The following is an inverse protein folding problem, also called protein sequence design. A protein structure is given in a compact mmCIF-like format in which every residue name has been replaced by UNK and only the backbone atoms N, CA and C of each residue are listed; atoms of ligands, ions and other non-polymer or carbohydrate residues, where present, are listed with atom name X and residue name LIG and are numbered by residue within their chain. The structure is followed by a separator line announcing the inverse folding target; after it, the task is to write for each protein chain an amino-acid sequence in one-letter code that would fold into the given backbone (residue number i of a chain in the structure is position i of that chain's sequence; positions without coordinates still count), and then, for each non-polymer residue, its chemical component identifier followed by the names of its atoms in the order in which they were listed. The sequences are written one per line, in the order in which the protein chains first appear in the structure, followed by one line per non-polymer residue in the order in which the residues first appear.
data_IF_009364451280
#
_entry.id   IF_009364451280
#
_cell.length_a   1.000
_cell.length_b   1.000
_cell.length_c   1.000
_cell.angle_alpha   90.00
_cell.angle_beta   90.00
_cell.angle_gamma   90.00
#
_symmetry.space_group_name_H-M   'P 1'
#
loop_
_entity.id
_entity.type
_entity.pdbx_description
1 polymer ?
#
# COMPACT_ATOMS: atom_id res chain seq x y z
N UNK A 1 31.31 -56.60 -4.78
CA UNK A 1 31.14 -55.19 -4.65
C UNK A 1 29.99 -54.23 -5.98
N UNK A 2 29.37 -53.62 -5.22
CA UNK A 2 27.72 -52.70 -5.26
C UNK A 2 28.15 -51.80 -5.79
N UNK A 3 27.62 -51.51 -6.49
CA UNK A 3 27.58 -49.26 -6.60
C UNK A 3 27.84 -49.27 -8.33
N UNK A 4 27.16 -48.02 -9.20
CA UNK A 4 26.52 -47.67 -9.16
C UNK A 4 26.54 -46.97 -10.41
N UNK A 5 24.99 -46.72 -10.88
CA UNK A 5 24.17 -46.06 -11.48
C UNK A 5 24.72 -45.27 -13.24
N UNK A 6 24.41 -45.22 -14.49
CA UNK A 6 22.84 -45.16 -15.09
C UNK A 6 22.22 -44.26 -14.62
N UNK A 7 22.45 -42.17 -15.38
CA UNK A 7 21.49 -42.09 -15.27
C UNK A 7 21.92 -40.79 -16.29
N UNK A 8 21.40 -40.85 -17.70
CA UNK A 8 21.85 -39.84 -18.33
C UNK A 8 21.08 -39.18 -19.43
N UNK A 9 19.85 -40.06 -19.63
CA UNK A 9 18.73 -40.13 -20.48
C UNK A 9 17.29 -39.88 -20.17
N UNK A 10 16.90 -39.64 -18.95
CA UNK A 10 15.97 -39.02 -18.12
C UNK A 10 15.41 -37.62 -18.04
N UNK A 11 16.10 -36.32 -18.61
CA UNK A 11 16.07 -35.15 -18.17
C UNK A 11 15.59 -34.09 -19.47
N UNK A 12 15.79 -35.09 -20.80
CA UNK A 12 15.52 -34.05 -21.46
C UNK A 12 13.60 -34.11 -21.91
N UNK A 13 13.23 -35.56 -21.37
CA UNK A 13 12.14 -35.59 -22.39
C UNK A 13 10.80 -35.14 -20.56
N UNK A 14 11.10 -34.44 -19.56
CA UNK A 14 10.55 -34.15 -18.88
C UNK A 14 10.73 -32.09 -18.67
N UNK A 15 12.08 -31.30 -19.23
CA UNK A 15 11.56 -30.48 -19.25
C UNK A 15 10.25 -30.05 -20.09
N UNK A 16 10.06 -30.82 -20.86
CA UNK A 16 8.97 -29.85 -21.50
C UNK A 16 7.56 -30.24 -21.10
N UNK A 17 7.25 -31.07 -20.26
CA UNK A 17 6.06 -31.74 -19.55
C UNK A 17 6.39 -30.74 -18.16
N UNK A 18 6.71 -30.50 -17.90
CA UNK A 18 7.72 -29.74 -16.50
C UNK A 18 7.13 -28.33 -16.72
N UNK A 19 7.50 -27.61 -17.63
CA UNK A 19 7.71 -26.20 -18.55
C UNK A 19 6.04 -26.17 -18.43
N UNK A 20 5.38 -26.96 -18.91
CA UNK A 20 3.87 -27.33 -19.03
C UNK A 20 2.78 -27.07 -18.02
N UNK A 21 3.65 -28.15 -17.38
CA UNK A 21 3.07 -27.75 -16.11
C UNK A 21 3.15 -26.61 -15.01
N UNK A 22 4.12 -25.88 -15.72
CA UNK A 22 4.48 -24.66 -14.46
C UNK A 22 3.56 -23.74 -14.86
N UNK A 23 3.73 -23.48 -15.89
CA UNK A 23 2.95 -22.70 -17.07
C UNK A 23 1.24 -22.67 -16.52
N UNK A 24 0.87 -24.12 -16.43
CA UNK A 24 -0.64 -24.20 -15.91
C UNK A 24 -0.93 -23.50 -14.62
N UNK A 25 0.26 -24.07 -13.96
CA UNK A 25 -0.23 -24.42 -11.90
C UNK A 25 0.27 -22.30 -11.90
N UNK A 26 0.74 -21.69 -12.57
CA UNK A 26 1.00 -19.91 -13.02
C UNK A 26 -0.46 -19.79 -13.37
N UNK A 27 -0.81 -20.35 -14.50
CA UNK A 27 -2.49 -19.51 -14.87
C UNK A 27 -3.50 -19.96 -13.58
N UNK A 28 -3.64 -21.39 -13.44
CA UNK A 28 -4.31 -21.37 -11.85
C UNK A 28 -4.21 -20.29 -11.37
N UNK A 29 -3.00 -20.30 -10.49
CA UNK A 29 -2.58 -19.39 -9.23
C UNK A 29 -3.36 -17.99 -9.63
N UNK A 30 -2.97 -17.32 -10.88
CA UNK A 30 -3.55 -16.04 -11.17
C UNK A 30 -4.93 -15.71 -11.18
N UNK A 31 -5.35 -16.89 -11.79
CA UNK A 31 -6.96 -16.82 -11.88
C UNK A 31 -7.57 -16.84 -11.15
N UNK A 32 -7.10 -18.00 -9.87
CA UNK A 32 -7.61 -18.16 -8.25
C UNK A 32 -7.45 -16.32 -7.75
N UNK A 33 -6.31 -15.97 -8.02
CA UNK A 33 -6.05 -14.78 -7.29
C UNK A 33 -7.17 -13.62 -7.83
N UNK A 34 -7.23 -14.08 -9.15
CA UNK A 34 -8.07 -12.96 -9.81
C UNK A 34 -9.89 -13.32 -9.13
N UNK A 35 -10.54 -14.06 -9.07
CA UNK A 35 -11.47 -14.21 -8.62
C UNK A 35 -12.10 -14.14 -7.39
N UNK A 36 -11.08 -14.55 -6.44
CA UNK A 36 -10.99 -14.45 -5.38
C UNK A 36 -10.93 -12.94 -4.63
N UNK A 37 -10.09 -11.83 -5.55
CA UNK A 37 -9.66 -10.32 -5.17
C UNK A 37 -11.80 -9.75 -5.82
N UNK A 38 -11.97 -10.14 -6.31
CA UNK A 38 -13.24 -9.88 -6.87
C UNK A 38 -14.68 -10.20 -5.94
N UNK A 39 -14.41 -11.75 -5.43
CA UNK A 39 -15.37 -12.19 -4.63
C UNK A 39 -14.86 -11.20 -3.43
N UNK A 40 -13.98 -10.95 -2.92
CA UNK A 40 -13.91 -10.17 -1.76
C UNK A 40 -14.44 -9.05 -1.63
N UNK A 41 -13.88 -7.86 -2.73
CA UNK A 41 -14.78 -6.90 -2.92
C UNK A 41 -15.82 -6.82 -3.20
N UNK A 42 -16.60 -7.80 -3.75
CA UNK A 42 -18.17 -8.14 -3.50
C UNK A 42 -18.70 -7.99 -2.04
N UNK A 43 -18.05 -9.02 -1.83
CA UNK A 43 -18.38 -9.35 -0.15
C UNK A 43 -18.08 -7.84 0.43
N UNK A 44 -17.05 -7.83 0.28
CA UNK A 44 -16.53 -6.50 1.48
C UNK A 44 -18.14 -4.65 1.18
N UNK A 45 -18.33 -5.19 0.19
CA UNK A 45 -18.96 -4.00 -0.27
C UNK A 45 -20.60 -3.83 -0.39
N UNK A 46 -20.86 -5.45 -0.48
CA UNK A 46 -22.47 -5.91 0.04
C UNK A 46 -22.76 -6.48 1.42
N UNK A 47 -22.03 -7.08 1.32
CA UNK A 47 -22.22 -7.85 3.30
C UNK A 47 -22.66 -6.94 4.30
N UNK A 48 -23.63 -7.12 5.17
CA UNK A 48 -23.76 -6.29 6.51
C UNK A 48 -22.39 -6.81 7.30
N UNK A 49 -22.01 -5.88 8.23
CA UNK A 49 -21.18 -5.59 9.10
C UNK A 49 -21.33 -5.74 10.07
N UNK A 50 -21.02 -6.03 11.68
CA UNK A 50 -21.26 -6.49 12.60
C UNK A 50 -21.00 -5.28 13.32
N UNK A 51 -22.04 -4.36 13.31
CA UNK A 51 -21.74 -2.88 14.61
C UNK A 51 -21.78 -3.80 15.78
N UNK A 52 -21.20 -3.12 16.54
CA UNK A 52 -21.11 -3.04 18.43
C UNK A 52 -22.35 -3.26 18.95
N UNK A 53 -23.22 -2.35 18.07
CA UNK A 53 -25.16 -2.10 18.86
C UNK A 53 -26.00 -2.68 18.48
N UNK A 54 -25.94 -3.45 17.48
CA UNK A 54 -26.76 -4.86 16.99
C UNK A 54 -27.10 -5.93 18.23
N UNK A 55 -27.52 -5.64 19.52
CA UNK A 55 -27.20 -6.68 20.50
C UNK A 55 -28.67 -7.03 21.30
N UNK A 56 -29.71 -6.25 20.37
CA UNK A 56 -31.70 -6.16 20.68
C UNK A 56 -31.62 -6.77 19.15
N UNK A 57 -32.82 -7.65 19.87
CA UNK A 57 -34.16 -8.72 19.01
C UNK A 57 -34.12 -8.01 17.12
N UNK A 58 -34.01 -8.84 16.29
CA UNK A 58 -34.87 -9.30 15.29
C UNK A 58 -34.16 -8.52 14.13
N UNK A 59 -33.12 -7.94 13.97
CA UNK A 59 -32.52 -6.93 12.67
C UNK A 59 -31.44 -7.78 12.12
N UNK A 60 -31.32 -9.00 10.71
CA UNK A 60 -30.37 -9.08 9.59
C UNK A 60 -28.86 -9.89 10.91
N UNK A 61 -28.76 -11.30 10.49
CA UNK A 61 -27.82 -11.95 11.01
C UNK A 61 -26.46 -11.26 9.85
N UNK A 62 -25.20 -10.37 11.09
CA UNK A 62 -24.55 -9.52 9.98
C UNK A 62 -23.76 -11.06 9.68
N UNK A 63 -23.08 -11.10 8.60
CA UNK A 63 -22.21 -11.88 8.10
C UNK A 63 -20.50 -12.09 7.84
N UNK A 64 -20.48 -9.74 7.99
CA UNK A 64 -19.32 -9.99 8.43
C UNK A 64 -18.29 -9.22 9.40
N UNK A 65 -17.08 -9.74 10.46
CA UNK A 65 -17.06 -9.16 11.62
C UNK A 65 -16.35 -7.99 10.83
N UNK A 66 -16.27 -7.15 11.87
CA UNK A 66 -15.04 -5.73 11.21
C UNK A 66 -13.50 -6.79 11.79
N UNK A 67 -13.18 -7.71 11.98
CA UNK A 67 -11.77 -8.41 12.13
C UNK A 67 -11.36 -8.92 10.75
N UNK A 68 -12.44 -9.73 10.24
CA UNK A 68 -12.68 -9.73 8.94
C UNK A 68 -12.45 -8.94 7.67
N UNK A 69 -13.22 -7.69 7.79
CA UNK A 69 -13.09 -6.61 7.09
C UNK A 69 -11.39 -6.60 6.94
N UNK A 70 -10.69 -6.02 7.85
CA UNK A 70 -8.99 -5.54 8.08
C UNK A 70 -8.49 -7.08 7.48
N UNK A 71 -8.66 -8.34 8.00
CA UNK A 71 -8.09 -9.05 7.24
C UNK A 71 -8.31 -9.39 5.76
N UNK A 72 -9.56 -8.85 4.90
CA UNK A 72 -9.45 -8.82 3.59
C UNK A 72 -8.65 -7.97 2.87
N UNK A 73 -9.38 -6.56 3.99
CA UNK A 73 -8.30 -5.17 3.56
C UNK A 73 -6.64 -5.64 3.05
N UNK A 74 -6.22 -6.04 4.37
CA UNK A 74 -4.94 -6.89 4.37
C UNK A 74 -4.37 -7.43 3.31
N UNK A 75 -5.10 -8.81 2.92
CA UNK A 75 -5.11 -9.47 2.35
C UNK A 75 -5.01 -8.74 0.28
N UNK A 76 -5.60 -8.00 0.20
CA UNK A 76 -5.83 -7.20 -0.83
C UNK A 76 -4.47 -6.17 -0.86
N UNK A 77 -4.37 -5.44 -0.05
CA UNK A 77 -3.35 -4.68 -0.26
C UNK A 77 -1.91 -5.45 -0.38
N UNK A 78 -1.71 -6.90 0.27
CA UNK A 78 -0.44 -7.52 0.44
C UNK A 78 -0.34 -7.90 -1.83
N UNK A 79 -1.62 -8.21 -1.60
CA UNK A 79 -1.71 -8.82 -3.60
C UNK A 79 -1.42 -7.56 -3.81
N UNK A 80 -1.71 -6.17 -3.66
CA UNK A 80 -1.27 -5.27 -5.04
C UNK A 80 0.16 -4.87 -4.81
N UNK A 81 0.86 -5.05 -3.25
CA UNK A 81 2.02 -4.85 -3.28
C UNK A 81 3.21 -6.18 -3.46
N UNK A 82 2.81 -6.66 -3.43
CA UNK A 82 4.03 -8.31 -3.66
C UNK A 82 3.50 -9.12 -5.34
N UNK A 83 2.27 -8.78 -5.79
CA UNK A 83 2.12 -9.51 -7.14
C UNK A 83 2.78 -9.11 -8.40
N UNK A 84 3.37 -9.75 -8.56
CA UNK A 84 3.92 -9.27 -9.82
C UNK A 84 3.60 -9.34 -11.20
N UNK A 85 2.44 -10.03 -11.29
CA UNK A 85 1.38 -10.40 -12.19
C UNK A 85 0.00 -9.13 -12.91
N UNK A 86 0.32 -8.47 -13.59
CA UNK A 86 -0.33 -7.62 -14.13
C UNK A 86 -1.95 -7.44 -14.06
N UNK A 87 -2.43 -8.71 -14.42
CA UNK A 87 -3.86 -9.16 -14.06
C UNK A 87 -4.26 -9.27 -13.55
N UNK A 88 -3.08 -9.70 -12.00
CA UNK A 88 -3.69 -10.19 -10.74
C UNK A 88 -3.44 -9.40 -9.85
N UNK A 89 -3.03 -7.97 -9.74
CA UNK A 89 -2.85 -7.09 -8.87
C UNK A 89 -3.84 -6.27 -9.32
N UNK A 90 -4.08 -5.96 -10.93
CA UNK A 90 -5.14 -4.90 -11.36
C UNK A 90 -6.56 -5.58 -10.53
N UNK A 91 -6.93 -6.72 -10.60
CA UNK A 91 -8.34 -7.10 -9.96
C UNK A 91 -7.72 -7.42 -8.90
N UNK A 92 -6.73 -7.55 -8.12
CA UNK A 92 -7.30 -6.91 -6.47
C UNK A 92 -7.17 -5.59 -6.21
N UNK A 93 -7.02 -4.94 -7.47
CA UNK A 93 -7.25 -2.87 -7.05
C UNK A 93 -8.73 -2.65 -7.27
N UNK A 94 -9.49 -3.60 -8.17
CA UNK A 94 -10.87 -3.59 -8.24
C UNK A 94 -11.26 -3.88 -6.68
N UNK A 95 -11.07 -5.18 -6.34
CA UNK A 95 -11.39 -5.58 -5.29
C UNK A 95 -11.11 -4.42 -3.89
N UNK A 96 -10.03 -4.00 -3.66
CA UNK A 96 -9.59 -3.01 -2.72
C UNK A 96 -10.64 -2.05 -2.88
N UNK A 97 -10.75 -1.67 -4.46
CA UNK A 97 -12.02 0.18 -4.52
C UNK A 97 -13.18 -0.12 -3.69
N UNK A 98 -13.98 -1.58 -3.94
CA UNK A 98 -14.81 -1.57 -3.66
C UNK A 98 -14.77 -1.49 -2.09
N UNK A 99 -14.20 -2.32 -1.03
CA UNK A 99 -13.97 -2.19 -0.20
C UNK A 99 -13.14 -0.66 0.72
N UNK A 100 -12.80 0.35 0.32
CA UNK A 100 -11.99 1.36 0.69
C UNK A 100 -13.90 2.52 0.48
N UNK A 101 -14.37 1.95 -0.80
CA UNK A 101 -15.37 2.56 -1.18
C UNK A 101 -16.79 2.51 -0.19
N UNK A 102 -16.86 1.43 0.61
CA UNK A 102 -17.62 0.97 1.10
C UNK A 102 -16.94 1.69 2.83
N UNK A 103 -15.85 1.77 2.98
CA UNK A 103 -15.25 1.46 4.29
C UNK A 103 -15.54 3.77 4.44
N UNK A 104 -15.68 4.32 3.55
CA UNK A 104 -15.73 5.51 3.25
C UNK A 104 -17.07 6.38 4.06
N UNK A 105 -18.14 5.07 3.48
CA UNK A 105 -19.03 5.42 3.55
C UNK A 105 -19.92 4.61 4.67
N UNK A 106 -18.98 4.23 5.71
CA UNK A 106 -19.26 3.37 6.81
C UNK A 106 -19.80 4.26 7.67
N UNK A 107 -21.33 3.82 8.79
CA UNK A 107 -21.65 4.72 9.50
C UNK A 107 -20.46 4.30 11.00
N UNK A 108 -20.08 3.28 11.33
CA UNK A 108 -19.02 3.58 12.80
C UNK A 108 -17.85 3.86 12.21
N UNK A 109 -17.79 4.74 13.13
CA UNK A 109 -16.76 5.92 12.95
C UNK A 109 -15.12 5.11 13.16
N UNK A 110 -14.94 4.12 13.48
CA UNK A 110 -13.66 3.01 13.36
C UNK A 110 -13.77 2.72 11.95
N UNK A 111 -14.65 2.14 11.44
CA UNK A 111 -14.19 1.83 10.00
C UNK A 111 -14.49 2.95 8.94
N UNK A 112 -14.83 3.94 9.29
CA UNK A 112 -15.24 5.44 8.14
C UNK A 112 -13.51 5.77 8.44
N UNK A 113 -12.96 5.92 9.58
CA UNK A 113 -11.29 6.19 9.49
C UNK A 113 -10.34 5.38 8.77
N UNK A 114 -10.64 3.91 8.62
CA UNK A 114 -9.50 3.11 8.32
C UNK A 114 -8.73 3.52 7.00
N UNK A 115 -9.69 3.76 6.04
CA UNK A 115 -8.49 4.35 4.70
C UNK A 115 -8.38 5.38 4.92
N UNK A 116 -8.14 6.22 6.09
CA UNK A 116 -6.84 7.05 5.93
C UNK A 116 -5.92 6.72 7.06
N UNK A 117 -5.96 6.14 7.58
CA UNK A 117 -5.34 5.48 9.07
C UNK A 117 -3.99 4.43 7.79
N UNK A 118 -4.44 3.73 6.76
CA UNK A 118 -4.08 2.71 5.91
C UNK A 118 -3.00 3.84 4.86
N UNK A 119 -3.67 4.45 4.32
CA UNK A 119 -3.06 5.56 3.33
C UNK A 119 -1.72 6.51 4.42
N UNK A 120 -2.28 7.01 5.78
CA UNK A 120 -1.11 7.69 6.32
C UNK A 120 0.11 6.49 6.68
N UNK A 121 -0.29 5.05 6.78
CA UNK A 121 0.69 3.88 7.32
C UNK A 121 1.47 3.54 5.85
N UNK A 122 0.83 3.50 4.85
CA UNK A 122 1.70 3.56 3.39
C UNK A 122 2.37 4.82 2.87
N UNK A 123 1.98 5.95 3.36
CA UNK A 123 3.08 7.27 3.43
C UNK A 123 4.16 7.22 4.16
N UNK A 124 3.85 7.08 5.16
CA UNK A 124 4.92 6.40 6.09
C UNK A 124 6.58 5.66 5.50
N UNK A 125 5.95 4.35 5.19
CA UNK A 125 6.34 3.44 4.53
C UNK A 125 6.70 4.18 3.24
N UNK A 126 6.11 4.88 2.51
CA UNK A 126 6.99 5.72 1.28
C UNK A 126 8.13 6.34 1.48
N UNK A 127 7.96 7.44 2.54
CA UNK A 127 8.46 8.73 2.92
C UNK A 127 9.98 8.10 3.93
N UNK A 128 9.91 7.28 4.81
CA UNK A 128 10.62 6.55 5.96
C UNK A 128 11.44 4.96 5.39
N UNK A 129 10.77 4.46 4.56
CA UNK A 129 11.12 2.77 4.77
C UNK A 129 11.07 2.44 5.85
N UNK A 130 9.87 2.61 6.75
CA UNK A 130 9.97 1.80 7.94
C UNK A 130 9.14 0.59 8.03
N UNK A 131 10.51 -0.51 7.86
CA UNK A 131 10.65 -2.04 8.45
C UNK A 131 10.20 -2.56 6.96
N UNK A 132 9.83 -1.76 5.38
CA UNK A 132 9.52 -2.88 4.61
C UNK A 132 10.80 -2.30 3.23
N UNK A 133 11.68 -3.23 2.76
CA UNK A 133 11.81 -3.30 1.56
C UNK A 133 11.06 -2.95 0.62
N UNK A 134 10.80 -2.13 0.31
CA UNK A 134 9.87 -1.34 -0.72
C UNK A 134 11.29 -1.49 -1.65
N UNK A 135 11.49 -2.25 -2.97
CA UNK A 135 12.44 -1.62 -4.46
C UNK A 135 12.04 -1.04 -5.44
N UNK A 136 12.14 -0.27 -5.80
CA UNK A 136 12.21 1.34 -6.50
C UNK A 136 11.45 0.96 -7.99
N UNK A 137 12.04 -0.10 -8.41
CA UNK A 137 11.85 -0.25 -9.66
C UNK A 137 11.32 -1.79 -10.26
N UNK A 138 10.92 -2.31 -9.47
CA UNK A 138 10.26 -3.82 -9.47
C UNK A 138 9.21 -3.98 -8.38
N UNK A 139 9.36 -4.14 -6.89
CA UNK A 139 8.69 -4.58 -6.33
C UNK A 139 7.43 -4.03 -5.65
N UNK A 140 7.23 -2.70 -6.46
CA UNK A 140 6.07 -1.22 -6.06
C UNK A 140 5.50 -1.07 -7.28
N UNK A 141 5.35 -2.05 -8.11
CA UNK A 141 4.59 -1.29 -9.47
C UNK A 141 3.09 -1.29 -8.91
N UNK A 142 2.59 -2.39 -7.76
CA UNK A 142 1.30 -1.57 -7.40
C UNK A 142 1.22 -0.45 -6.03
N UNK A 143 2.17 -0.61 -5.71
CA UNK A 143 2.09 0.82 -4.67
C UNK A 143 0.74 2.14 -5.08
N UNK A 144 1.51 2.21 -6.26
CA UNK A 144 0.71 3.66 -7.30
C UNK A 144 -0.75 2.97 -7.59
N UNK A 145 -1.31 1.56 -7.17
CA UNK A 145 -2.80 1.19 -7.87
C UNK A 145 -3.05 1.45 -6.13
N UNK A 146 -2.22 1.17 -5.09
CA UNK A 146 -2.63 1.32 -3.47
C UNK A 146 -3.24 2.51 -3.43
N UNK A 147 -2.43 3.69 -3.84
CA UNK A 147 -2.82 5.13 -3.67
C UNK A 147 -3.76 5.40 -4.48
N UNK A 148 -4.15 5.21 -5.87
CA UNK A 148 -5.23 5.13 -6.36
C UNK A 148 -6.24 4.63 -6.11
N UNK A 149 -6.50 3.51 -5.55
CA UNK A 149 -7.59 3.17 -4.91
C UNK A 149 -7.96 3.76 -3.33
N UNK A 150 -6.96 4.13 -3.08
CA UNK A 150 -7.67 5.24 -1.66
C UNK A 150 -8.13 6.99 -2.24
N UNK A 151 -6.95 7.07 -2.83
CA UNK A 151 -7.78 8.62 -3.31
C UNK A 151 -8.57 8.77 -4.47
N UNK A 152 -8.79 7.92 -5.21
CA UNK A 152 -10.34 7.87 -6.31
C UNK A 152 -11.47 7.08 -5.04
N UNK A 153 -11.61 6.57 -4.39
CA UNK A 153 -12.36 6.19 -3.40
C UNK A 153 -12.94 7.33 -2.69
N UNK A 154 -11.87 8.37 -1.91
CA UNK A 154 -12.29 8.75 -1.45
C UNK A 154 -12.85 10.52 -1.94
N UNK A 155 -12.24 10.55 -2.99
CA UNK A 155 -13.29 11.41 -4.15
C UNK A 155 -14.37 11.24 -4.51
N UNK A 156 -14.99 9.94 -4.65
CA UNK A 156 -16.26 9.83 -4.63
C UNK A 156 -17.38 9.70 -3.69
N UNK A 157 -16.53 10.13 -2.40
CA UNK A 157 -17.33 9.96 -1.13
C UNK A 157 -18.22 11.39 -1.28
N UNK A 158 -17.38 12.22 -1.85
CA UNK A 158 -17.35 13.61 -1.59
C UNK A 158 -17.17 14.30 -0.09
N UNK A 159 -17.25 15.88 0.01
CA UNK A 159 -16.76 16.32 1.38
C UNK A 159 -15.11 16.12 1.59
N UNK A 160 -14.82 16.02 2.68
CA UNK A 160 -13.11 16.72 3.07
C UNK A 160 -12.35 15.78 2.15
N UNK A 161 -11.73 15.77 1.01
CA UNK A 161 -10.63 16.13 0.54
C UNK A 161 -9.76 15.78 1.30
N UNK A 162 -9.64 16.07 2.25
CA UNK A 162 -8.04 15.99 2.73
C UNK A 162 -6.61 14.99 2.92
N UNK A 163 -7.27 13.91 2.95
CA UNK A 163 -6.60 12.62 2.40
C UNK A 163 -5.77 12.96 1.00
N UNK A 164 -6.69 13.02 -0.16
CA UNK A 164 -6.24 13.70 -1.30
C UNK A 164 -5.00 14.83 -1.36
N UNK A 165 -5.30 15.91 -0.82
CA UNK A 165 -5.00 17.10 -0.42
C UNK A 165 -3.30 17.22 0.06
N UNK A 166 -3.32 16.21 1.18
CA UNK A 166 -2.43 15.63 1.42
C UNK A 166 -1.24 14.82 1.34
N UNK A 167 -1.64 13.88 0.35
CA UNK A 167 -1.01 13.00 -0.60
C UNK A 167 -0.12 13.60 -1.49
N UNK A 168 -0.67 14.18 -2.23
CA UNK A 168 -0.50 15.17 -3.54
C UNK A 168 0.98 16.52 -3.13
N UNK A 169 0.46 17.19 -1.64
CA UNK A 169 1.78 17.61 -1.06
C UNK A 169 2.87 17.05 -0.59
N UNK A 170 2.69 16.00 0.10
CA UNK A 170 3.81 14.92 0.42
C UNK A 170 4.55 14.14 -0.81
N UNK A 171 3.59 13.75 -1.80
CA UNK A 171 4.84 12.99 -2.81
C UNK A 171 5.32 14.48 -3.83
N UNK A 172 4.88 15.24 -4.08
CA UNK A 172 5.53 16.57 -4.33
C UNK A 172 6.53 17.03 -3.83
N UNK A 173 6.54 17.38 -2.11
CA UNK A 173 7.58 17.80 -1.76
C UNK A 173 8.71 16.70 -1.61
N UNK A 174 7.94 15.15 -1.53
CA UNK A 174 9.01 14.37 -1.34
C UNK A 174 10.29 13.94 -2.59
N UNK A 175 9.09 14.43 -3.92
CA UNK A 175 9.78 14.27 -5.52
C UNK A 175 10.68 15.79 -5.70
N UNK A 176 10.62 16.96 -4.95
CA UNK A 176 11.29 18.11 -5.20
C UNK A 176 13.25 17.67 -4.44
N UNK A 177 13.51 18.06 -6.01
CA UNK A 177 14.94 17.63 -5.84
C UNK A 177 15.84 19.37 -5.23
N UNK A 178 15.06 20.38 -4.81
CA UNK A 178 15.81 21.98 -4.46
C UNK A 178 16.30 20.98 -2.80
N UNK A 179 17.13 21.02 -3.14
CA UNK A 179 18.70 20.84 -1.96
C UNK A 179 18.41 22.17 -0.58
N UNK A 180 17.42 22.11 -0.62
CA UNK A 180 17.37 23.41 1.03
C UNK A 180 17.21 22.34 2.51
N UNK A 181 17.18 21.43 2.16
CA UNK A 181 16.76 20.27 3.00
C UNK A 181 18.55 19.69 4.11
N UNK A 182 19.50 19.81 3.07
CA UNK A 182 20.95 19.81 3.93
C UNK A 182 20.76 20.93 5.48
N UNK A 183 20.50 21.45 5.18
CA UNK A 183 20.61 23.15 6.24
C UNK A 183 19.57 22.82 7.11
N UNK A 184 18.11 22.48 7.28
CA UNK A 184 17.43 22.50 8.40
C UNK A 184 17.25 21.10 9.38
N UNK A 185 17.81 20.03 9.02
CA UNK A 185 17.70 18.76 9.86
C UNK A 185 19.11 18.54 10.98
N UNK A 186 19.63 19.36 10.87
CA UNK A 186 20.32 19.81 12.25
C UNK A 186 19.99 20.82 13.41
N UNK A 187 19.02 21.26 13.08
CA UNK A 187 18.32 22.30 14.18
C UNK A 187 17.30 21.52 15.07
N UNK A 188 16.60 20.79 14.90
CA UNK A 188 15.86 20.18 15.37
C UNK A 188 16.26 19.08 16.64
N UNK A 189 17.67 18.64 16.50
CA UNK A 189 18.34 17.69 17.63
C UNK A 189 18.98 18.43 19.05
N UNK A 190 18.93 19.78 18.81
CA UNK A 190 19.62 21.14 19.21
C UNK A 190 18.94 20.73 20.78
N UNK A 191 17.28 20.86 21.26
CA UNK A 191 17.10 21.43 21.77
C UNK A 191 15.78 20.52 22.87
N UNK A 192 16.74 19.10 23.26
CA UNK A 192 16.41 18.62 24.33
C UNK A 192 17.64 18.01 24.63
N UNK A 193 17.86 18.57 26.19
CA UNK A 193 19.03 18.25 27.00
C UNK A 193 18.63 19.23 28.00
N UNK A 194 17.93 18.17 29.14
CA UNK A 194 17.74 18.52 30.33
C UNK A 194 17.10 17.56 30.94
N UNK A 195 17.71 16.85 31.77
CA UNK A 195 16.95 16.05 33.12
C UNK A 195 15.86 15.80 33.62
N UNK A 196 15.07 14.56 34.04
CA UNK A 196 15.96 13.78 34.92
C UNK A 196 15.14 12.28 35.26
N UNK A 197 15.90 11.49 35.67
CA UNK A 197 15.88 10.21 35.94
C UNK A 197 14.31 10.18 37.22
N UNK A 198 13.46 9.74 37.47
CA UNK A 198 12.76 8.66 38.79
C UNK A 198 11.56 8.02 38.38
N UNK A 199 12.15 6.94 38.66
CA UNK A 199 10.98 5.67 39.21
C UNK A 199 9.75 5.26 39.37
N UNK A 200 9.63 4.19 38.84
CA UNK A 200 8.57 3.32 39.99
C UNK A 200 7.18 3.18 39.42
N UNK A 201 6.94 1.87 38.55
CA UNK A 201 5.70 1.31 39.06
C UNK A 201 4.39 1.31 38.51
N UNK A 202 3.34 0.50 37.39
CA UNK A 202 2.56 -0.28 38.02
C UNK A 202 1.95 -1.14 37.09
N UNK A 203 1.48 -1.87 36.78
CA UNK A 203 0.55 -3.20 36.07
C UNK A 203 -1.14 -2.51 36.17
N UNK A 204 -1.45 -3.00 35.02
CA UNK A 204 -2.70 -3.20 35.09
C UNK A 204 -3.50 -3.66 32.84
N UNK A 205 -4.30 -4.32 33.29
CA UNK A 205 -4.91 -5.11 32.10
C UNK A 205 -5.10 -4.55 30.64
N UNK A 206 -4.97 -5.97 29.96
CA UNK A 206 -5.28 -5.62 28.60
C UNK A 206 -6.42 -5.79 28.36
N UNK A 207 -7.59 -4.63 27.35
CA UNK A 207 -8.42 -4.25 27.39
C UNK A 207 -8.64 -4.24 25.79
N UNK A 208 -9.91 -5.30 25.50
CA UNK A 208 -10.03 -5.82 24.23
C UNK A 208 -10.61 -4.44 23.22
N UNK A 209 -10.58 -3.43 23.89
CA UNK A 209 -11.08 -2.47 22.63
C UNK A 209 -9.75 -1.96 21.73
N UNK A 210 -8.53 -2.23 22.06
CA UNK A 210 -7.37 -2.01 21.16
C UNK A 210 -6.92 -2.97 19.99
N UNK A 211 -7.38 -3.73 19.57
CA UNK A 211 -7.06 -4.31 18.37
C UNK A 211 -6.81 -3.80 17.44
N UNK A 212 -8.29 -2.75 16.75
CA UNK A 212 -7.76 -1.68 16.03
C UNK A 212 -7.26 -0.90 15.59
N UNK A 213 -6.56 -0.14 16.77
CA UNK A 213 -5.67 0.87 16.79
C UNK A 213 -4.10 0.37 16.50
N UNK A 214 -4.00 -0.92 16.23
CA UNK A 214 -2.84 -1.79 16.15
C UNK A 214 -2.12 -2.50 14.83
N UNK A 215 -3.69 -2.33 14.31
CA UNK A 215 -3.66 -3.14 13.14
C UNK A 215 -3.61 -2.72 11.77
N UNK A 216 -2.07 -3.16 11.24
CA UNK A 216 -1.26 -2.66 9.95
C UNK A 216 -1.68 -3.39 8.90
N UNK A 217 -2.07 -2.17 7.89
CA UNK A 217 -2.83 -3.24 6.66
C UNK A 217 -1.40 -4.02 5.97
N UNK A 218 -0.05 -3.47 5.91
CA UNK A 218 0.46 -4.26 5.21
C UNK A 218 1.18 -4.81 7.01
N UNK A 219 1.56 -6.17 6.68
CA UNK A 219 2.38 -6.86 8.22
C UNK A 219 4.08 -6.59 7.58
N UNK A 220 4.50 -6.05 8.33
CA UNK A 220 5.78 -5.52 7.78
C UNK A 220 6.34 -6.21 9.01
N UNK A 221 7.44 -6.97 8.87
CA UNK A 221 8.37 -7.74 9.95
C UNK A 221 9.61 -6.47 10.14
N UNK A 222 9.57 -6.42 11.10
CA UNK A 222 10.65 -5.45 11.66
C UNK A 222 11.73 -6.15 11.81
N UNK A 223 12.34 -6.78 10.95
CA UNK A 223 13.94 -6.37 10.62
C UNK A 223 14.42 -5.41 10.89
N UNK A 224 15.30 -4.94 11.44
CA UNK A 224 15.75 -3.18 11.54
C UNK A 224 16.89 -3.33 9.95
N UNK A 225 16.09 -2.59 9.45
CA UNK A 225 16.52 -2.45 7.43
C UNK A 225 16.78 -0.68 8.23
N UNK A 226 18.20 -0.55 7.25
CA UNK A 226 18.49 0.76 7.50
C UNK A 226 17.73 1.48 6.56
N UNK A 227 17.79 3.31 6.97
CA UNK A 227 16.86 4.04 6.31
C UNK A 227 16.63 3.75 4.74
N UNK A 228 15.46 4.40 4.17
CA UNK A 228 15.39 4.20 3.06
C UNK A 228 15.77 5.45 2.50
N UNK A 229 16.89 5.18 1.52
CA UNK A 229 17.33 5.78 0.88
C UNK A 229 16.73 7.03 -0.07
N UNK A 230 16.82 8.09 0.53
CA UNK A 230 16.00 9.27 0.08
C UNK A 230 15.89 9.37 -1.50
N UNK A 231 16.94 8.92 -2.33
CA UNK A 231 16.83 8.73 -3.89
C UNK A 231 15.79 7.68 -3.88
N UNK A 232 15.65 6.37 -3.24
CA UNK A 232 14.25 5.31 -3.44
C UNK A 232 13.09 5.89 -2.96
N UNK A 233 13.09 6.61 -1.96
CA UNK A 233 11.72 7.30 -1.42
C UNK A 233 11.27 8.31 -2.99
N UNK A 234 12.33 8.88 -3.49
CA UNK A 234 11.71 9.97 -4.36
C UNK A 234 11.39 9.32 -5.65
N UNK A 235 12.39 7.97 -5.81
CA UNK A 235 11.39 7.29 -7.09
C UNK A 235 10.21 6.43 -7.12
N UNK A 236 9.55 6.09 -5.51
CA UNK A 236 8.25 5.89 -5.62
C UNK A 236 7.52 6.92 -5.42
N UNK A 237 7.60 7.98 -5.22
CA UNK A 237 7.06 9.46 -4.96
C UNK A 237 6.80 9.97 -6.41
N UNK A 238 7.75 9.86 -7.46
CA UNK A 238 7.58 10.04 -8.64
C UNK A 238 6.68 9.05 -9.27
N UNK A 239 7.03 7.98 -9.21
CA UNK A 239 6.18 6.62 -10.00
C UNK A 239 4.87 6.86 -9.45
N UNK A 240 4.41 7.41 -8.27
CA UNK A 240 2.82 7.29 -7.94
C UNK A 240 2.49 8.60 -8.41
N UNK A 241 3.28 9.84 -8.28
CA UNK A 241 2.49 10.92 -8.87
C UNK A 241 2.20 11.14 -10.82
N UNK A 242 3.18 9.94 -11.20
CA UNK A 242 3.09 9.67 -12.99
C UNK A 242 1.65 8.82 -12.57
N UNK A 243 1.39 7.87 -11.84
CA UNK A 243 0.23 7.44 -11.96
C UNK A 243 -0.83 8.11 -11.68
N UNK A 244 -0.92 8.79 -10.78
CA UNK A 244 -1.74 9.86 -10.12
C UNK A 244 -2.63 10.89 -11.49
N UNK A 245 -1.71 11.35 -12.24
CA UNK A 245 -1.66 12.50 -13.45
C UNK A 245 -1.95 11.69 -14.75
N UNK A 246 -1.58 11.25 -14.88
CA UNK A 246 -2.33 9.80 -15.54
C UNK A 246 -3.44 8.96 -15.73
N UNK A 247 -4.23 9.29 -14.61
CA UNK A 247 -5.35 8.56 -13.81
C UNK A 247 -6.80 9.48 -14.72
N UNK A 248 -7.31 8.94 -15.40
CA UNK A 248 -8.75 9.69 -16.06
C UNK A 248 -9.41 10.46 -14.69
N UNK A 249 -9.80 9.36 -13.94
CA UNK A 249 -11.16 9.93 -13.17
C UNK A 249 -10.08 11.62 -11.82
N UNK A 250 -9.22 11.57 -12.16
CA UNK A 250 -8.51 11.92 -10.69
C UNK A 250 -8.33 13.38 -12.01
N UNK A 251 -8.41 14.02 -13.00
CA UNK A 251 -8.04 15.01 -13.98
C UNK A 251 -8.32 16.26 -13.27
N UNK A 252 -9.59 16.41 -12.90
CA UNK A 252 -10.25 17.62 -12.10
C UNK A 252 -9.53 18.03 -10.92
N UNK A 253 -9.49 17.14 -10.18
CA UNK A 253 -8.85 16.69 -8.68
C UNK A 253 -6.73 17.22 -9.09
N UNK A 254 -6.71 16.73 -10.10
CA UNK A 254 -5.05 16.87 -9.84
C UNK A 254 -4.87 18.50 -10.33
N UNK A 255 -5.43 19.20 -11.39
CA UNK A 255 -4.84 20.01 -11.91
C UNK A 255 -4.61 21.35 -11.23
N UNK A 256 -5.13 21.54 -9.70
CA UNK A 256 -4.14 22.71 -9.06
C UNK A 256 -2.48 22.23 -8.75
N UNK A 257 -1.93 21.00 -8.94
CA UNK A 257 -0.81 20.36 -8.74
C UNK A 257 0.17 20.23 -9.93
N UNK A 258 -0.48 20.51 -11.31
CA UNK A 258 0.06 20.13 -12.80
C UNK A 258 1.50 21.27 -12.36
N UNK A 259 0.92 22.74 -12.18
CA UNK A 259 2.51 23.48 -12.24
C UNK A 259 3.17 22.69 -11.32
N UNK A 260 3.69 22.18 -9.92
CA UNK A 260 4.37 22.11 -9.33
C UNK A 260 4.96 20.62 -9.97
N UNK A 261 4.06 19.31 -10.30
CA UNK A 261 3.98 18.49 -11.28
C UNK A 261 5.12 18.56 -12.34
N UNK A 262 4.63 19.58 -13.38
CA UNK A 262 5.86 19.77 -13.97
C UNK A 262 7.38 20.29 -13.71
N UNK A 263 7.01 20.66 -13.13
CA UNK A 263 8.60 21.25 -11.94
C UNK A 263 9.36 20.65 -11.67
N UNK A 264 8.98 19.64 -10.58
CA UNK A 264 9.28 18.45 -11.05
C UNK A 264 10.08 17.23 -11.73
N UNK A 265 9.12 17.38 -12.86
CA UNK A 265 9.53 16.46 -13.90
C UNK A 265 10.72 17.37 -14.30
N UNK A 266 10.78 18.78 -14.76
CA UNK A 266 12.10 19.26 -15.03
C UNK A 266 13.19 19.06 -14.33
N UNK A 267 12.83 19.12 -13.12
CA UNK A 267 14.34 19.18 -12.19
C UNK A 267 14.64 17.48 -12.36
N UNK A 268 13.95 16.60 -12.67
CA UNK A 268 14.04 14.85 -12.95
C UNK A 268 15.02 14.51 -13.79
N UNK A 269 14.60 15.23 -15.03
CA UNK A 269 15.57 15.68 -16.04
C UNK A 269 17.21 15.41 -15.84
N UNK A 270 17.24 16.50 -14.88
CA UNK A 270 18.95 17.10 -14.19
C UNK A 270 18.85 15.84 -13.50
N UNK A 271 18.38 14.96 -12.52
CA UNK A 271 18.65 13.68 -11.88
C UNK A 271 19.74 12.98 -12.36
N UNK A 272 20.59 12.21 -11.30
CA UNK A 272 21.62 11.50 -11.44
C UNK A 272 21.33 10.01 -11.52
N UNK A 273 20.21 9.63 -11.70
CA UNK A 273 19.65 8.43 -11.74
C UNK A 273 18.84 8.28 -12.75
N UNK A 274 19.36 6.94 -13.91
CA UNK A 274 18.01 6.85 -14.92
C UNK A 274 16.44 6.77 -14.41
N UNK A 275 16.04 6.51 -12.78
CA UNK A 275 15.00 6.05 -12.97
C UNK A 275 14.36 7.32 -12.38
N UNK A 276 15.19 9.03 -11.97
CA UNK A 276 14.96 9.47 -11.85
C UNK A 276 14.56 10.45 -13.67
N UNK A 277 15.48 10.26 -14.56
CA UNK A 277 15.38 10.94 -15.81
C UNK A 277 14.45 10.30 -16.46
N UNK A 278 14.02 8.65 -16.57
CA UNK A 278 12.96 8.39 -17.19
C UNK A 278 11.91 8.58 -16.68
N UNK A 279 11.10 8.71 -15.81
CA UNK A 279 9.88 9.65 -15.37
C UNK A 279 9.83 10.90 -15.87
N UNK A 280 10.40 11.72 -16.27
CA UNK A 280 10.31 13.31 -16.78
C UNK A 280 10.94 13.42 -18.23
N UNK A 281 10.90 11.87 -18.68
CA UNK A 281 11.24 11.38 -20.42
C UNK A 281 9.37 10.90 -21.34
N UNK A 282 8.33 10.82 -20.34
CA UNK A 282 7.45 9.60 -20.63
C UNK A 282 6.23 10.93 -19.75
#
# INVERSE_FOLDING_TARGET
MQHLKQDSASDISELPVLNVTAQMVLLCAWRTVKEVSLFLGELSEQAPISSAEDSDECHGKSLLTEEQVLTIGSHLAMLLVETKHRGAFEQAYVGFCKLCGRLWRHPSARLHNLPRLWMKELMDIITWGKGTKLCATRRSAGLPFMVQAFLTTELQVGGNTSCFRQSMAALLELADVTDNRAGARRSINAISGTATEDSVGNSTASDPSNIAENFKILYVSTESSDCVDTVEARIHALNILRSLFRHSVLGESVTPYIAQGVIVAIQGFKGKTWAEVFWAAE
#
